data_IF_965023025270
#
_entry.id   IF_965023025270
#
_cell.length_a   1.000
_cell.length_b   1.000
_cell.length_c   1.000
_cell.angle_alpha   90.00
_cell.angle_beta   90.00
_cell.angle_gamma   90.00
#
_symmetry.space_group_name_H-M   'P 1'
#
loop_
_entity.id
_entity.type
_entity.pdbx_description
1 polymer ?
#
# COMPACT_ATOMS: atom_id res chain seq x y z
N UNK A 1 -10.00 13.57 30.81
CA UNK A 1 -10.31 13.89 29.19
C UNK A 1 -10.91 11.96 29.19
N UNK A 2 -11.93 11.92 28.81
CA UNK A 2 -12.37 10.50 28.10
C UNK A 2 -12.26 10.56 27.17
N UNK A 3 -10.97 9.32 26.75
CA UNK A 3 -10.69 8.82 25.16
C UNK A 3 -11.40 8.22 25.23
N UNK A 4 -12.90 8.57 24.68
CA UNK A 4 -13.76 8.28 23.67
C UNK A 4 -12.76 7.80 22.55
N UNK A 5 -12.93 6.48 22.28
CA UNK A 5 -11.82 5.72 21.55
C UNK A 5 -11.63 6.02 20.44
N UNK A 6 -10.63 6.55 19.98
CA UNK A 6 -10.75 7.08 18.54
C UNK A 6 -9.99 6.33 17.99
N UNK A 7 -10.98 5.68 16.84
CA UNK A 7 -10.15 4.67 16.06
C UNK A 7 -9.39 5.35 14.72
N UNK A 8 -8.24 4.46 14.81
CA UNK A 8 -6.97 4.29 13.71
C UNK A 8 -7.68 5.09 12.59
N UNK A 9 -8.74 4.65 11.97
CA UNK A 9 -9.62 4.92 10.81
C UNK A 9 -9.82 6.28 11.12
N UNK A 10 -10.39 6.78 12.15
CA UNK A 10 -10.41 7.82 12.11
C UNK A 10 -9.50 9.07 11.54
N UNK A 11 -8.48 8.62 12.85
CA UNK A 11 -7.29 9.81 12.99
C UNK A 11 -6.57 9.47 11.15
N UNK A 12 -6.60 8.41 10.74
CA UNK A 12 -5.44 8.42 9.31
C UNK A 12 -6.51 8.99 8.57
N UNK A 13 -7.51 9.11 8.27
CA UNK A 13 -8.87 10.44 7.57
C UNK A 13 -8.59 11.59 8.23
N UNK A 14 -7.98 11.84 8.78
CA UNK A 14 -7.60 13.31 9.21
C UNK A 14 -6.19 13.79 8.65
N UNK A 15 -5.86 13.13 8.34
CA UNK A 15 -4.12 13.32 7.93
C UNK A 15 -4.53 13.93 6.59
N UNK A 16 -3.97 14.90 6.31
CA UNK A 16 -3.75 15.78 5.04
C UNK A 16 -2.21 15.46 4.47
N UNK A 17 -1.61 15.35 4.43
CA UNK A 17 0.09 15.49 4.43
C UNK A 17 0.93 13.93 4.20
N UNK A 18 1.93 13.18 3.51
CA UNK A 18 2.37 12.67 3.61
C UNK A 18 3.12 12.22 4.68
N UNK A 19 4.09 13.12 5.02
CA UNK A 19 5.05 13.57 5.92
C UNK A 19 4.59 13.37 7.45
N UNK A 20 2.97 13.92 7.44
CA UNK A 20 2.35 13.44 8.60
C UNK A 20 2.09 11.86 8.93
N UNK A 21 1.63 11.19 7.58
CA UNK A 21 1.26 10.10 7.76
C UNK A 21 2.88 8.89 8.18
N UNK A 22 4.37 9.80 7.56
CA UNK A 22 5.41 9.12 7.75
C UNK A 22 5.78 9.19 9.13
N UNK A 23 5.52 10.32 9.97
CA UNK A 23 6.27 10.21 11.12
C UNK A 23 5.12 9.57 12.36
N UNK A 24 3.96 9.49 11.89
CA UNK A 24 2.74 8.53 12.41
C UNK A 24 2.91 6.94 12.51
N UNK A 25 3.24 6.78 11.16
CA UNK A 25 3.62 5.29 11.38
C UNK A 25 5.02 5.04 11.78
N UNK A 26 6.10 5.94 11.63
CA UNK A 26 7.48 5.66 12.74
C UNK A 26 7.22 5.44 14.62
N UNK A 27 6.22 6.28 14.55
CA UNK A 27 5.95 6.06 15.75
C UNK A 27 5.00 4.69 16.64
N UNK A 28 4.31 4.43 15.46
CA UNK A 28 2.87 3.03 15.70
C UNK A 28 3.37 1.73 15.60
N UNK A 29 4.66 1.87 14.61
CA UNK A 29 5.15 1.03 14.22
C UNK A 29 6.71 0.77 14.14
N UNK A 30 7.15 0.00 14.89
CA UNK A 30 8.46 -1.05 14.24
C UNK A 30 9.19 -0.70 12.76
N UNK A 31 10.82 -0.88 13.01
CA UNK A 31 10.94 -0.50 11.34
C UNK A 31 10.93 -1.64 10.66
N UNK A 32 10.58 -3.18 10.75
CA UNK A 32 10.21 -4.23 10.59
C UNK A 32 9.18 -4.34 10.51
N UNK A 33 8.01 -3.44 10.80
CA UNK A 33 6.43 -3.39 10.35
C UNK A 33 6.24 -3.42 9.28
N UNK A 34 6.56 -1.82 9.14
CA UNK A 34 6.50 -0.79 8.25
C UNK A 34 7.25 -1.58 7.05
N UNK A 35 8.50 -2.22 6.49
CA UNK A 35 9.46 -2.75 5.99
C UNK A 35 8.09 -4.16 5.45
N UNK A 36 7.19 -4.62 6.29
CA UNK A 36 5.97 -5.49 5.88
C UNK A 36 4.69 -4.97 5.48
N UNK A 37 4.84 -3.84 5.87
CA UNK A 37 3.92 -2.82 5.04
C UNK A 37 3.92 -2.76 3.39
N UNK A 38 5.39 -2.41 3.38
CA UNK A 38 5.87 -2.02 2.10
C UNK A 38 5.96 -2.83 1.16
N UNK A 39 6.56 -4.02 1.96
CA UNK A 39 6.77 -5.24 0.73
C UNK A 39 5.41 -5.63 0.56
N UNK A 40 4.22 -5.87 1.07
CA UNK A 40 2.76 -6.08 0.97
C UNK A 40 1.65 -4.79 0.37
N UNK A 41 1.89 -3.74 0.08
CA UNK A 41 1.76 -2.71 -0.85
C UNK A 41 2.31 -3.10 -1.96
N UNK A 42 3.52 -3.03 -2.13
CA UNK A 42 4.86 -3.02 -3.68
C UNK A 42 4.34 -4.67 -3.93
N UNK A 43 3.99 -5.43 -3.42
CA UNK A 43 3.43 -6.81 -4.05
C UNK A 43 2.18 -6.95 -4.62
N UNK A 44 1.22 -6.11 -3.70
CA UNK A 44 -0.14 -5.78 -4.55
C UNK A 44 -0.51 -4.70 -5.30
N UNK A 45 0.52 -3.51 -5.53
CA UNK A 45 0.55 -2.77 -6.70
C UNK A 45 0.92 -3.51 -8.47
N UNK A 46 2.24 -4.34 -7.72
CA UNK A 46 2.71 -5.08 -8.83
C UNK A 46 1.41 -6.39 -9.76
N UNK A 47 0.89 -7.10 -8.84
CA UNK A 47 -0.06 -7.92 -9.13
C UNK A 47 -1.19 -7.62 -9.50
N UNK A 48 -1.75 -6.41 -9.23
CA UNK A 48 -2.70 -5.20 -9.72
C UNK A 48 -2.29 -4.97 -11.11
N UNK A 49 -1.23 -4.67 -11.73
CA UNK A 49 -0.68 -4.28 -13.03
C UNK A 49 -0.46 -5.54 -13.78
N UNK A 50 -0.36 -6.84 -13.58
CA UNK A 50 -0.33 -8.10 -14.15
C UNK A 50 1.24 -8.79 -14.13
N UNK A 51 1.69 -8.14 -13.15
CA UNK A 51 3.20 -8.98 -12.95
C UNK A 51 2.32 -10.65 -11.98
N UNK A 52 3.60 -11.55 -12.74
CA UNK A 52 3.55 -12.89 -12.11
C UNK A 52 3.82 -12.99 -10.72
N UNK A 53 3.79 -13.85 -10.09
CA UNK A 53 4.62 -14.43 -8.67
C UNK A 53 6.06 -14.17 -8.65
N UNK A 54 6.48 -14.59 -10.02
CA UNK A 54 8.08 -14.82 -10.07
C UNK A 54 8.62 -13.16 -10.08
N UNK A 55 7.68 -12.74 -11.03
CA UNK A 55 8.78 -10.81 -11.19
C UNK A 55 8.35 -9.92 -9.80
N UNK A 56 7.39 -10.89 -9.23
CA UNK A 56 7.37 -10.13 -7.47
C UNK A 56 8.19 -10.19 -6.75
N UNK A 57 8.70 -11.81 -6.89
CA UNK A 57 9.89 -12.06 -6.11
C UNK A 57 11.36 -11.82 -6.10
N UNK A 58 10.98 -11.66 -7.35
CA UNK A 58 12.46 -10.92 -7.97
C UNK A 58 12.47 -9.08 -8.09
N UNK A 59 11.86 -8.68 -7.73
CA UNK A 59 11.61 -7.19 -7.32
C UNK A 59 11.28 -6.56 -5.86
N UNK A 60 10.79 -7.57 -5.35
CA UNK A 60 10.04 -7.19 -3.76
C UNK A 60 11.35 -8.04 -2.98
N UNK A 61 12.06 -7.18 -2.01
CA UNK A 61 13.10 -7.54 -1.39
C UNK A 61 12.97 -8.54 -0.60
N UNK A 62 13.06 -9.68 0.13
CA UNK A 62 12.55 -10.55 1.12
C UNK A 62 11.64 -10.85 1.22
N UNK A 63 10.54 -10.84 0.15
CA UNK A 63 9.18 -11.27 0.02
C UNK A 63 9.09 -12.88 0.18
N UNK A 64 8.05 -13.36 1.26
CA UNK A 64 8.01 -14.70 1.17
C UNK A 64 6.92 -15.01 0.06
N UNK A 65 7.44 -16.15 0.07
CA UNK A 65 6.25 -16.79 -0.88
C UNK A 65 4.59 -17.09 -0.37
N UNK A 66 4.77 -17.57 1.15
CA UNK A 66 3.68 -17.59 2.25
C UNK A 66 3.12 -15.74 2.26
N UNK A 67 3.68 -15.09 2.53
CA UNK A 67 3.30 -13.79 2.40
C UNK A 67 3.12 -13.14 0.93
N UNK A 68 3.47 -13.07 -0.21
CA UNK A 68 2.97 -13.31 -1.54
C UNK A 68 1.51 -13.79 -1.72
N UNK A 69 1.49 -15.45 -1.37
CA UNK A 69 0.15 -16.02 -1.43
C UNK A 69 -0.75 -15.51 -1.00
N UNK A 70 -0.29 -14.69 0.16
CA UNK A 70 -1.89 -13.82 1.20
C UNK A 70 -2.58 -12.91 0.30
N UNK A 71 -1.27 -11.85 0.47
CA UNK A 71 -1.37 -10.81 -0.91
C UNK A 71 -2.35 -10.96 -2.21
N UNK A 72 -2.10 -12.18 -2.91
CA UNK A 72 -3.00 -12.55 -3.81
C UNK A 72 -4.15 -12.70 -3.46
N UNK A 73 -4.05 -13.65 -2.36
CA UNK A 73 -5.90 -14.22 -2.08
C UNK A 73 -6.11 -12.99 -1.82
N UNK A 74 -5.69 -11.85 -0.92
CA UNK A 74 -6.55 -10.95 -0.71
C UNK A 74 -6.99 -10.03 -1.30
N UNK A 75 -6.53 -9.73 -2.85
CA UNK A 75 -7.07 -9.13 -4.21
C UNK A 75 -7.97 -10.21 -4.66
N UNK A 76 -7.93 -11.07 -4.58
CA UNK A 76 -8.82 -12.29 -5.68
C UNK A 76 -10.22 -12.05 -4.63
N UNK A 77 -10.10 -12.17 -3.47
CA UNK A 77 -11.25 -12.61 -2.58
C UNK A 77 -11.23 -12.02 -1.02
N UNK A 78 -10.71 -10.97 -1.12
CA UNK A 78 -10.38 -10.30 0.45
C UNK A 78 -11.65 -8.74 0.12
N UNK A 79 -11.86 -7.91 1.08
CA UNK A 79 -12.61 -7.03 1.02
C UNK A 79 -12.67 -5.84 -0.07
N UNK A 80 -11.92 -5.74 -0.70
CA UNK A 80 -11.45 -5.16 -2.23
C UNK A 80 -10.43 -4.00 -2.08
N UNK A 81 -10.03 -3.34 -0.77
CA UNK A 81 -9.57 -2.36 -0.21
C UNK A 81 -8.18 -2.12 -1.28
N UNK A 82 -6.98 -3.51 -1.51
CA UNK A 82 -6.49 -3.13 -2.52
C UNK A 82 -6.60 -2.26 -3.93
N UNK A 83 -7.64 -2.99 -4.09
CA UNK A 83 -8.32 -3.14 -6.09
C UNK A 83 -8.85 -1.44 -5.96
N UNK A 84 -9.92 -1.00 -4.76
CA UNK A 84 -9.91 0.39 -4.58
C UNK A 84 -9.12 1.54 -4.63
N UNK A 85 -8.24 1.40 -3.42
CA UNK A 85 -7.54 2.48 -3.09
C UNK A 85 -6.10 2.24 -3.95
N UNK A 86 -5.59 1.37 -4.61
CA UNK A 86 -4.22 1.06 -5.45
C UNK A 86 -4.81 1.69 -6.51
N UNK A 87 -6.03 0.97 -7.23
CA UNK A 87 -6.42 1.36 -8.35
C UNK A 87 -6.67 2.96 -8.52
N UNK A 88 -6.89 3.73 -7.67
CA UNK A 88 -7.14 5.01 -7.60
C UNK A 88 -5.76 5.63 -7.77
N UNK A 89 -5.14 5.49 -6.79
CA UNK A 89 -4.03 6.09 -6.54
C UNK A 89 -3.42 6.31 -7.89
N UNK A 90 -3.04 4.81 -8.57
CA UNK A 90 -2.40 4.79 -9.87
C UNK A 90 -2.80 5.44 -11.05
N UNK A 91 -4.09 5.58 -11.13
CA UNK A 91 -4.75 6.49 -11.79
C UNK A 91 -4.46 7.87 -11.71
N UNK A 92 -4.45 8.59 -10.61
CA UNK A 92 -4.49 9.59 -10.62
C UNK A 92 -2.73 9.95 -10.29
N UNK A 93 -2.00 9.15 -10.22
CA UNK A 93 -0.18 9.01 -10.51
C UNK A 93 0.04 9.26 -12.04
N UNK A 94 -0.40 8.05 -12.89
CA UNK A 94 -0.54 8.66 -14.24
C UNK A 94 -0.78 9.45 -14.80
N UNK A 95 -2.19 10.31 -14.62
CA UNK A 95 -2.56 11.83 -15.22
C UNK A 95 -1.25 12.86 -14.81
N UNK A 96 -0.38 12.82 -13.97
CA UNK A 96 0.62 13.93 -13.96
C UNK A 96 1.63 13.52 -14.89
N UNK A 97 1.57 12.53 -15.38
CA UNK A 97 3.00 11.82 -16.31
C UNK A 97 2.80 12.06 -17.61
N UNK A 98 1.82 12.01 -18.29
CA UNK A 98 1.06 12.33 -19.63
C UNK A 98 0.72 13.60 -19.97
N UNK A 99 1.05 14.86 -19.82
CA UNK A 99 1.24 15.78 -19.67
C UNK A 99 3.03 16.07 -20.50
N UNK A 100 3.57 15.44 -19.97
CA UNK A 100 5.40 15.80 -20.12
C UNK A 100 5.90 15.15 -21.20
N UNK A 101 5.24 14.32 -22.14
CA UNK A 101 5.69 13.66 -23.27
C UNK A 101 4.99 14.55 -24.70
N UNK A 102 4.22 15.05 -24.60
CA UNK A 102 3.51 16.28 -25.76
C UNK A 102 4.33 18.02 -25.64
N UNK A 103 5.19 18.17 -25.10
CA UNK A 103 5.92 19.59 -25.07
C UNK A 103 7.09 19.26 -25.92
#
# INVERSE_FOLDING_TARGET
MDFKKESIYNVLSSIDSADEIKLLLEDLCTYKELEYLNQRLSSAMMLLQGATYQQVSETVDNISTATLSRVSRCIKHGSGGYSVVLKKFMKSNRRGTADEDNA
#
